data_IF_684173989521
#
_entry.id   IF_684173989521
#
_cell.length_a   1.000
_cell.length_b   1.000
_cell.length_c   1.000
_cell.angle_alpha   90.00
_cell.angle_beta   90.00
_cell.angle_gamma   90.00
#
_symmetry.space_group_name_H-M   'P 1'
#
loop_
_entity.id
_entity.type
_entity.pdbx_description
1 polymer ?
#
# COMPACT_ATOMS: atom_id res chain seq x y z
N UNK A 1 -22.90 8.85 18.05
CA UNK A 1 -22.11 7.69 16.99
C UNK A 1 -20.89 7.17 16.96
N UNK A 2 -21.02 6.10 16.81
CA UNK A 2 -19.94 5.44 16.94
C UNK A 2 -18.74 5.75 15.78
N UNK A 3 -17.62 6.34 16.09
CA UNK A 3 -16.42 6.11 15.36
C UNK A 3 -16.30 4.97 14.35
N UNK A 4 -15.43 5.26 12.96
CA UNK A 4 -15.26 4.15 12.31
C UNK A 4 -13.61 4.12 12.42
N UNK A 5 -13.10 3.14 12.87
CA UNK A 5 -11.42 2.86 13.31
C UNK A 5 -10.62 2.49 12.00
N UNK A 6 -9.80 3.93 11.78
CA UNK A 6 -8.84 3.42 11.03
C UNK A 6 -7.20 2.11 11.27
N UNK A 7 -7.42 1.21 10.72
CA UNK A 7 -6.65 0.04 11.02
C UNK A 7 -5.38 0.24 10.76
N UNK A 8 -4.75 0.70 9.59
CA UNK A 8 -3.91 0.94 8.91
C UNK A 8 -4.03 1.83 7.48
N UNK A 9 -3.40 2.98 7.26
CA UNK A 9 -2.78 3.29 6.10
C UNK A 9 -1.66 2.98 5.93
N UNK A 10 -0.97 2.41 4.52
CA UNK A 10 0.11 2.51 4.04
C UNK A 10 -0.08 2.62 2.48
N UNK A 11 0.50 3.82 1.86
CA UNK A 11 0.60 4.13 0.65
C UNK A 11 1.67 4.12 0.41
N UNK A 12 2.59 3.55 0.33
CA UNK A 12 4.27 3.42 0.23
C UNK A 12 3.91 2.16 -0.83
N UNK A 13 4.74 1.97 -1.95
CA UNK A 13 5.53 1.28 -2.91
C UNK A 13 5.81 -0.17 -1.72
N UNK A 14 4.87 -1.42 -1.66
CA UNK A 14 4.74 -2.49 -0.99
C UNK A 14 5.60 -3.51 -2.23
N UNK A 15 6.80 -3.78 -1.78
CA UNK A 15 7.34 -5.13 -2.74
C UNK A 15 7.25 -5.96 -1.82
N UNK A 16 6.21 -6.70 -2.27
CA UNK A 16 5.99 -8.24 -1.79
C UNK A 16 6.95 -9.26 -2.56
N UNK A 17 7.55 -10.04 -1.73
CA UNK A 17 8.77 -10.89 -1.84
C UNK A 17 8.13 -12.35 -2.94
N UNK A 18 7.35 -12.34 -2.13
CA UNK A 18 5.82 -13.34 -2.81
C UNK A 18 5.53 -13.09 -4.23
N UNK A 19 5.06 -11.80 -4.28
CA UNK A 19 4.17 -11.00 -6.05
C UNK A 19 5.88 -10.62 -6.67
N UNK A 20 6.97 -10.88 -6.19
CA UNK A 20 7.84 -10.15 -7.11
C UNK A 20 8.35 -11.14 -8.18
N UNK A 21 7.79 -11.85 -8.91
CA UNK A 21 7.28 -12.44 -9.71
C UNK A 21 6.25 -11.98 -11.06
N UNK A 22 5.58 -10.73 -10.38
CA UNK A 22 4.47 -9.98 -11.63
C UNK A 22 5.02 -9.20 -11.61
N UNK A 23 6.25 -8.37 -11.33
CA UNK A 23 6.74 -6.97 -11.78
C UNK A 23 5.97 -6.00 -11.61
N UNK A 24 4.85 -5.63 -11.30
CA UNK A 24 3.75 -5.01 -11.02
C UNK A 24 3.79 -4.09 -9.94
N UNK A 25 3.63 -2.98 -10.21
CA UNK A 25 3.36 -1.88 -8.98
C UNK A 25 1.82 -2.43 -8.37
N UNK A 26 1.80 -2.88 -7.07
CA UNK A 26 0.61 -2.45 -6.38
C UNK A 26 -0.07 -1.03 -6.02
N UNK A 27 -1.51 -1.29 -6.46
CA UNK A 27 -2.21 -0.60 -6.75
C UNK A 27 -2.09 0.59 -5.07
N UNK A 28 -3.00 1.31 -5.16
CA UNK A 28 -3.78 2.00 -3.47
C UNK A 28 -4.93 1.47 -3.72
N UNK A 29 -5.78 1.04 -2.73
CA UNK A 29 -6.72 0.61 -2.64
C UNK A 29 -7.27 0.73 -1.18
N UNK A 30 -8.43 1.46 -1.31
CA UNK A 30 -9.30 1.71 0.30
C UNK A 30 -10.18 0.40 0.21
N UNK A 31 -10.03 0.26 1.73
CA UNK A 31 -10.94 -0.89 2.24
C UNK A 31 -11.80 -0.15 3.27
N UNK A 32 -13.19 -1.11 3.39
CA UNK A 32 -13.97 -0.69 4.50
C UNK A 32 -15.02 -2.03 4.81
N UNK A 33 -14.86 -2.23 6.30
CA UNK A 33 -15.87 -3.37 6.55
C UNK A 33 -16.95 -2.37 7.63
N UNK A 34 -18.31 -2.25 7.21
CA UNK A 34 -19.50 -1.24 7.47
C UNK A 34 -19.33 -2.49 8.78
N UNK A 35 -19.62 -3.26 8.92
CA UNK A 35 -20.35 -4.35 10.04
C UNK A 35 -19.70 -3.89 11.12
N UNK A 36 -18.21 -3.97 11.02
CA UNK A 36 -17.24 -3.68 12.10
C UNK A 36 -16.82 -2.47 12.07
N UNK A 37 -17.13 -1.20 11.56
CA UNK A 37 -17.08 -0.09 11.43
C UNK A 37 -15.28 0.08 11.04
N UNK A 38 -14.70 -0.67 10.42
CA UNK A 38 -12.95 -0.82 10.18
C UNK A 38 -12.40 -0.22 8.48
N UNK A 39 -11.57 0.75 8.60
CA UNK A 39 -11.47 1.01 7.50
C UNK A 39 -10.13 1.30 7.48
N UNK A 40 -9.19 1.07 5.78
CA UNK A 40 -7.90 1.76 5.80
C UNK A 40 -7.72 2.05 4.62
N UNK A 41 -5.97 1.82 3.86
CA UNK A 41 -5.96 2.05 2.78
C UNK A 41 -4.47 1.15 2.63
N UNK A 42 -4.54 0.63 1.72
CA UNK A 42 -3.46 -0.77 1.91
C UNK A 42 -3.06 -0.75 0.15
N UNK A 43 -2.09 -1.71 0.26
CA UNK A 43 -1.49 -1.87 -1.23
C UNK A 43 -2.31 -3.14 -1.50
N UNK A 44 -2.89 -3.21 -3.06
CA UNK A 44 -3.90 -4.12 -3.63
C UNK A 44 -2.86 -4.47 -5.01
N UNK A 45 -3.01 -5.80 -4.69
CA UNK A 45 -2.21 -6.82 -5.52
C UNK A 45 -3.27 -7.73 -6.56
N UNK A 46 -2.75 -7.67 -7.59
CA UNK A 46 -4.25 -7.92 -8.72
C UNK A 46 -4.18 -9.62 -8.43
N UNK A 47 -4.96 -9.88 -7.78
CA UNK A 47 -4.48 -11.71 -7.79
C UNK A 47 -5.57 -12.37 -8.51
N UNK A 48 -6.26 -11.74 -9.46
CA UNK A 48 -7.36 -12.46 -10.11
C UNK A 48 -8.59 -12.88 -9.22
N UNK A 49 -8.62 -12.94 -8.00
CA UNK A 49 -9.84 -13.06 -6.71
C UNK A 49 -10.52 -12.15 -5.97
N UNK A 50 -11.24 -12.45 -5.58
CA UNK A 50 -12.43 -11.34 -4.89
C UNK A 50 -12.54 -12.34 -3.84
N UNK A 51 -12.54 -11.33 -2.71
CA UNK A 51 -12.84 -12.12 -1.54
C UNK A 51 -14.43 -12.02 -1.38
N UNK A 52 -15.23 -13.00 -0.48
CA UNK A 52 -16.25 -13.08 -0.41
C UNK A 52 -17.55 -12.24 0.03
N UNK A 53 -16.58 -11.50 0.68
CA UNK A 53 -16.92 -10.30 1.48
C UNK A 53 -17.31 -9.20 0.34
N UNK A 54 -16.10 -8.42 -0.58
CA UNK A 54 -16.34 -8.01 -1.44
C UNK A 54 -17.74 -8.07 -2.66
N UNK A 55 -17.51 -9.54 -2.93
CA UNK A 55 -18.19 -9.78 -4.09
C UNK A 55 -19.75 -9.98 -3.63
N UNK A 56 -20.35 -9.89 -2.26
CA UNK A 56 -21.21 -10.16 -1.52
C UNK A 56 -21.61 -8.61 -1.19
N UNK A 57 -20.37 -7.65 -1.23
CA UNK A 57 -21.00 -6.59 -1.21
C UNK A 57 -21.17 -6.04 0.76
N UNK A 58 -20.48 -6.81 1.51
CA UNK A 58 -20.40 -7.03 2.73
C UNK A 58 -19.28 -6.38 3.45
N UNK A 59 -18.18 -6.07 2.05
CA UNK A 59 -17.00 -5.20 2.49
C UNK A 59 -16.66 -4.93 1.14
N UNK A 60 -16.35 -3.34 1.32
CA UNK A 60 -15.41 -2.83 0.12
C UNK A 60 -14.30 -3.01 -0.16
N UNK A 61 -13.91 -3.05 -1.31
CA UNK A 61 -12.16 -2.80 -1.39
C UNK A 61 -12.27 -2.32 -2.95
N UNK A 62 -11.97 -0.80 -3.04
CA UNK A 62 -12.10 0.19 -4.20
C UNK A 62 -11.15 0.31 -4.40
N UNK A 63 -10.20 0.66 -5.57
CA UNK A 63 -8.87 1.22 -5.97
C UNK A 63 -8.81 3.02 -6.44
N UNK A 64 -8.02 3.47 -6.05
CA UNK A 64 -8.08 4.72 -6.39
C UNK A 64 -6.67 4.83 -7.36
N UNK A 65 -7.11 6.19 -7.95
CA UNK A 65 -6.93 6.91 -9.08
C UNK A 65 -5.64 7.14 -9.04
N UNK A 66 -5.04 7.32 -7.56
CA UNK A 66 -3.53 7.91 -7.57
C UNK A 66 -3.35 7.47 -5.84
N UNK A 67 -2.05 7.50 -5.58
CA UNK A 67 -1.68 7.07 -4.31
C UNK A 67 -1.46 8.34 -3.62
N UNK A 68 -2.31 8.36 -2.24
CA UNK A 68 -2.34 9.40 -1.60
C UNK A 68 -1.41 9.26 -0.93
N UNK A 69 -0.61 10.54 -0.32
CA UNK A 69 0.23 10.81 0.52
C UNK A 69 -0.15 9.82 1.75
N UNK A 70 0.36 9.19 2.62
CA UNK A 70 -0.12 8.63 3.57
C UNK A 70 -0.55 9.59 4.53
N UNK A 71 0.40 10.18 5.29
CA UNK A 71 -0.04 11.17 6.51
C UNK A 71 -1.10 11.96 6.21
N UNK A 72 -1.20 12.48 4.90
CA UNK A 72 -2.41 12.98 4.45
C UNK A 72 -3.80 12.58 4.42
N UNK A 73 -3.53 10.78 3.47
CA UNK A 73 -4.57 10.17 3.78
C UNK A 73 -5.17 10.03 5.23
N UNK A 74 -4.70 9.65 6.26
CA UNK A 74 -4.25 9.47 7.60
C UNK A 74 -5.18 10.59 8.22
N UNK A 75 -4.96 11.86 7.80
CA UNK A 75 -5.19 12.74 8.57
C UNK A 75 -6.63 12.89 7.92
N UNK A 76 -6.92 12.99 6.78
CA UNK A 76 -8.01 12.75 6.11
C UNK A 76 -9.51 12.21 6.82
N UNK A 77 -8.71 10.50 6.76
CA UNK A 77 -9.37 10.02 7.52
C UNK A 77 -10.59 10.05 8.95
N UNK A 78 -9.03 10.72 9.91
CA UNK A 78 -9.05 10.94 11.18
C UNK A 78 -9.96 11.98 11.23
N UNK A 79 -9.61 13.21 10.68
CA UNK A 79 -11.07 14.35 10.25
C UNK A 79 -12.07 14.03 10.98
N UNK A 80 -12.96 15.21 10.85
CA UNK A 80 -14.71 15.65 11.40
C UNK A 80 -15.12 15.30 10.02
N UNK A 81 -14.51 15.33 8.93
CA UNK A 81 -15.26 15.23 7.71
C UNK A 81 -15.20 13.31 7.42
N UNK A 82 -13.71 12.99 7.45
CA UNK A 82 -13.90 11.57 7.07
C UNK A 82 -14.56 10.77 7.82
N UNK A 83 -14.36 11.18 9.26
CA UNK A 83 -15.02 10.15 10.53
C UNK A 83 -16.52 10.25 9.72
N UNK A 84 -17.17 11.26 9.63
CA UNK A 84 -18.84 11.90 9.09
C UNK A 84 -18.94 11.01 7.97
N UNK A 85 -18.45 10.88 7.22
CA UNK A 85 -18.76 10.01 5.60
C UNK A 85 -18.63 8.58 6.14
N UNK A 86 -17.50 8.39 6.48
CA UNK A 86 -17.37 6.82 6.69
C UNK A 86 -18.48 6.67 8.32
N UNK A 87 -18.73 7.05 8.51
CA UNK A 87 -19.88 6.56 10.01
C UNK A 87 -21.37 6.59 9.17
N UNK A 88 -21.71 7.61 8.07
CA UNK A 88 -22.70 7.82 7.26
C UNK A 88 -23.03 6.20 6.22
N UNK A 89 -21.93 6.03 5.54
CA UNK A 89 -21.97 5.10 4.91
C UNK A 89 -22.03 3.68 6.08
N UNK A 90 -21.59 3.73 7.04
CA UNK A 90 -21.73 2.24 8.09
C UNK A 90 -22.88 2.13 8.45
N UNK A 91 -23.68 3.58 8.87
CA UNK A 91 -25.27 3.23 9.02
C UNK A 91 -26.33 3.24 7.82
N UNK A 92 -25.81 3.75 7.05
CA UNK A 92 -26.58 3.19 5.45
C UNK A 92 -25.89 1.86 5.03
N UNK A 93 -25.39 0.71 5.56
CA UNK A 93 -24.79 -0.59 5.13
C UNK A 93 -26.38 -1.35 5.94
N UNK A 94 -26.44 -1.99 5.56
CA UNK A 94 -27.09 -3.58 5.48
C UNK A 94 -26.86 -5.15 5.14
N UNK A 95 -26.78 -5.70 5.75
CA UNK A 95 -26.84 -7.10 4.97
C UNK A 95 -27.55 -8.28 5.45
N UNK A 96 -28.15 -8.95 3.99
CA UNK A 96 -29.72 -9.27 4.79
C UNK A 96 -29.83 -10.61 4.04
N UNK A 97 -30.07 -12.09 4.14
CA UNK A 97 -30.16 -13.00 3.10
C UNK A 97 -31.12 -13.14 2.48
N UNK A 98 -30.52 -13.60 0.89
CA UNK A 98 -31.57 -13.63 -0.27
C UNK A 98 -31.59 -15.15 -0.74
N UNK A 99 -31.81 -15.49 -0.02
CA UNK A 99 -31.95 -16.82 -0.30
C UNK A 99 -31.11 -17.95 -0.20
N UNK A 100 -29.54 -17.96 -0.50
CA UNK A 100 -28.73 -18.66 -0.99
C UNK A 100 -27.29 -17.94 -0.31
N UNK A 101 -27.12 -16.56 -0.23
CA UNK A 101 -26.04 -16.09 0.48
C UNK A 101 -26.83 -14.98 1.61
N UNK A 102 -25.23 -14.51 2.29
CA UNK A 102 -25.68 -12.98 3.25
C UNK A 102 -24.41 -11.86 2.27
N UNK A 103 -26.00 -10.86 1.77
CA UNK A 103 -25.10 -10.11 0.85
C UNK A 103 -25.45 -8.51 1.92
N UNK A 104 -24.45 -7.83 1.27
CA UNK A 104 -24.44 -6.62 1.90
C UNK A 104 -25.11 -5.24 0.91
N UNK A 105 -25.77 -4.48 1.36
CA UNK A 105 -25.95 -3.46 0.52
C UNK A 105 -26.01 -1.98 1.40
N UNK A 106 -25.90 -0.81 0.84
CA UNK A 106 -25.77 0.45 0.83
C UNK A 106 -27.02 1.14 0.19
N UNK A 107 -27.54 2.00 1.07
CA UNK A 107 -28.45 3.17 0.68
C UNK A 107 -28.50 3.79 -0.23
N UNK A 108 -29.15 4.61 -1.09
CA UNK A 108 -28.46 5.75 -2.13
C UNK A 108 -27.84 6.59 -1.74
N UNK A 109 -27.94 7.07 -0.65
CA UNK A 109 -27.09 7.85 -0.04
C UNK A 109 -25.82 8.05 0.50
N UNK A 110 -26.51 6.09 0.95
CA UNK A 110 -24.33 6.12 1.47
C UNK A 110 -23.55 5.71 -0.01
N UNK A 111 -23.96 5.05 -0.65
CA UNK A 111 -23.53 4.82 -2.20
C UNK A 111 -22.97 5.99 -2.40
N UNK A 112 -23.73 7.44 -2.54
CA UNK A 112 -23.47 8.51 -3.35
C UNK A 112 -22.15 9.26 -2.24
N UNK A 113 -22.08 8.89 -1.06
CA UNK A 113 -21.35 9.34 0.16
C UNK A 113 -19.55 8.20 0.28
N UNK A 114 -19.70 7.24 -0.16
CA UNK A 114 -18.58 6.51 -0.75
C UNK A 114 -18.38 6.81 -1.90
N UNK A 115 -18.52 7.71 -3.09
CA UNK A 115 -18.47 8.12 -4.17
C UNK A 115 -17.47 9.07 -3.80
N UNK A 116 -18.08 10.28 -3.13
CA UNK A 116 -17.47 11.05 -2.90
C UNK A 116 -16.07 11.51 -1.86
N UNK A 117 -16.44 10.06 -0.61
CA UNK A 117 -15.07 10.14 0.10
C UNK A 117 -13.82 9.16 -0.53
N UNK A 118 -14.53 8.84 -1.64
CA UNK A 118 -13.33 7.99 -3.04
C UNK A 118 -12.51 9.26 -3.92
N UNK A 119 -13.73 10.17 -4.15
CA UNK A 119 -13.18 11.48 -4.77
C UNK A 119 -12.31 12.52 -3.62
N UNK A 120 -12.43 12.24 -2.67
CA UNK A 120 -11.57 13.48 -1.72
C UNK A 120 -10.54 12.61 -1.29
N UNK A 121 -10.49 11.12 -1.40
CA UNK A 121 -9.22 10.40 -1.71
C UNK A 121 -8.23 10.83 -2.74
N UNK A 122 -8.53 10.66 -3.87
CA UNK A 122 -8.01 10.87 -5.46
C UNK A 122 -7.80 12.41 -5.30
N UNK A 123 -8.30 13.01 -4.46
CA UNK A 123 -8.06 14.51 -4.74
C UNK A 123 -6.97 15.25 -3.87
N UNK A 124 -6.11 13.69 -2.85
CA UNK A 124 -5.50 14.23 -1.68
C UNK A 124 -4.01 14.95 -2.38
N UNK A 125 -2.84 15.07 -1.67
CA UNK A 125 -1.74 14.87 -2.47
C UNK A 125 -0.99 13.63 -2.61
N UNK A 126 -0.48 14.04 -3.84
CA UNK A 126 0.32 12.50 -4.02
C UNK A 126 1.30 12.21 -3.56
N UNK A 127 1.66 10.80 -3.39
CA UNK A 127 2.53 10.29 -2.38
C UNK A 127 3.73 10.98 -3.50
N UNK A 128 4.91 11.65 -2.34
CA UNK A 128 6.14 11.34 -3.29
C UNK A 128 7.03 10.42 -2.86
N UNK A 129 6.74 9.15 -2.50
CA UNK A 129 7.36 7.60 -2.52
C UNK A 129 7.27 7.44 -3.83
N UNK A 130 8.91 7.07 -4.33
CA UNK A 130 9.25 6.40 -5.83
C UNK A 130 9.76 4.80 -5.42
N UNK A 131 9.30 4.20 -6.32
CA UNK A 131 9.90 2.69 -6.66
C UNK A 131 11.43 3.07 -7.37
N UNK A 132 12.40 2.23 -7.27
CA UNK A 132 13.44 2.44 -8.03
C UNK A 132 14.16 1.02 -7.66
N UNK A 133 15.02 0.38 -8.78
CA UNK A 133 15.66 -0.55 -9.04
C UNK A 133 16.98 -0.23 -8.28
N UNK A 134 17.97 -0.91 -7.72
CA UNK A 134 19.06 -1.14 -6.97
C UNK A 134 20.40 -0.60 -7.81
N UNK A 135 20.27 -0.96 -8.90
CA UNK A 135 21.73 -0.83 -9.82
C UNK A 135 20.78 0.43 -9.85
N UNK A 136 19.98 1.00 -10.62
CA UNK A 136 19.59 2.57 -11.36
C UNK A 136 20.40 3.66 -9.83
N UNK A 137 19.81 3.07 -8.91
CA UNK A 137 20.27 3.75 -7.37
C UNK A 137 21.70 3.88 -7.53
N UNK A 138 22.75 2.49 -7.31
CA UNK A 138 23.76 2.72 -7.15
C UNK A 138 24.41 2.98 -7.80
N UNK A 139 23.94 3.40 -9.57
CA UNK A 139 25.33 4.08 -10.35
C UNK A 139 25.47 5.71 -10.21
N UNK A 140 24.22 6.24 -9.19
CA UNK A 140 23.93 7.08 -8.90
C UNK A 140 25.09 7.72 -7.71
N UNK A 141 25.43 6.37 -6.82
CA UNK A 141 26.25 6.36 -5.62
C UNK A 141 27.69 5.78 -5.39
N UNK A 142 28.49 6.97 -4.81
CA UNK A 142 30.39 6.45 -4.55
C UNK A 142 30.20 4.73 -3.74
N UNK A 143 29.11 3.71 -3.82
CA UNK A 143 29.67 2.54 -3.09
C UNK A 143 30.51 1.73 -3.74
N UNK A 144 31.50 1.32 -3.40
CA UNK A 144 32.52 0.49 -3.45
C UNK A 144 32.46 -1.19 -2.90
N UNK A 145 31.85 -2.03 -3.92
CA UNK A 145 31.95 -3.53 -3.15
C UNK A 145 33.65 -4.10 -3.94
N UNK A 146 33.85 -4.75 -3.11
CA UNK A 146 35.06 -5.76 -3.44
C UNK A 146 35.11 -7.26 -3.21
N UNK A 147 35.68 -7.86 -3.60
CA UNK A 147 35.69 -9.13 -3.81
C UNK A 147 35.90 -9.80 -2.44
N UNK A 148 36.71 -9.18 -1.49
CA UNK A 148 36.85 -9.44 0.02
C UNK A 148 35.65 -8.71 1.03
N UNK A 149 34.55 -8.47 0.87
CA UNK A 149 33.50 -7.75 1.25
C UNK A 149 32.81 -8.89 1.78
N UNK A 150 32.79 -8.45 2.83
CA UNK A 150 31.73 -9.61 4.20
C UNK A 150 30.46 -9.46 4.13
N UNK A 151 30.11 -10.75 4.56
CA UNK A 151 28.59 -11.01 4.61
C UNK A 151 27.83 -9.73 5.92
N UNK A 152 28.69 -9.68 6.61
CA UNK A 152 28.26 -8.41 7.68
C UNK A 152 28.49 -6.86 7.35
N UNK A 153 29.36 -6.74 6.35
CA UNK A 153 29.83 -5.20 5.68
C UNK A 153 28.57 -5.51 4.42
N UNK A 154 28.18 -6.47 3.62
CA UNK A 154 27.04 -6.23 2.69
C UNK A 154 26.06 -5.89 3.96
N UNK A 155 25.74 -6.40 4.80
CA UNK A 155 24.27 -5.90 5.77
C UNK A 155 24.37 -4.77 6.26
N UNK A 156 25.72 -4.63 6.60
CA UNK A 156 25.71 -2.74 7.42
C UNK A 156 25.52 -1.69 5.51
N UNK A 157 26.53 -2.59 5.05
CA UNK A 157 26.26 -0.88 3.59
C UNK A 157 24.67 -1.44 3.15
N UNK A 158 24.01 -2.46 2.80
CA UNK A 158 22.52 -2.45 3.30
C UNK A 158 21.40 -1.60 3.63
N UNK A 159 21.84 -1.51 5.17
CA UNK A 159 20.98 -1.05 6.13
C UNK A 159 21.14 0.93 6.04
N UNK A 160 22.64 1.19 5.48
CA UNK A 160 22.84 2.25 4.99
C UNK A 160 22.20 2.91 3.60
N UNK A 161 22.16 2.07 2.58
CA UNK A 161 21.73 2.51 1.40
C UNK A 161 19.83 3.22 1.59
N UNK A 162 19.55 1.68 2.24
CA UNK A 162 17.89 1.24 2.62
C UNK A 162 17.93 2.68 3.45
N UNK A 163 18.56 3.73 4.09
CA UNK A 163 18.40 4.58 5.53
C UNK A 163 18.69 6.07 4.30
N UNK A 164 19.88 5.71 3.90
CA UNK A 164 19.76 7.03 2.53
C UNK A 164 18.63 7.16 1.04
N UNK A 165 18.04 6.05 0.82
CA UNK A 165 17.06 6.22 0.26
C UNK A 165 15.62 6.92 0.90
N UNK A 166 15.15 6.31 1.87
CA UNK A 166 14.56 6.55 2.30
C UNK A 166 14.76 7.96 2.70
N UNK A 167 15.56 8.75 2.92
CA UNK A 167 15.96 9.99 3.46
C UNK A 167 15.16 10.96 1.92
N UNK A 168 15.48 10.04 0.64
CA UNK A 168 14.98 10.49 -0.61
C UNK A 168 13.97 10.19 -0.96
N UNK A 169 12.99 9.91 0.04
CA UNK A 169 11.64 8.79 -0.51
C UNK A 169 11.80 8.07 -1.58
N UNK A 170 12.91 6.93 -1.21
CA UNK A 170 13.11 6.16 -2.41
C UNK A 170 13.04 4.89 -1.84
N UNK A 171 11.67 3.86 -2.31
CA UNK A 171 11.60 2.41 -1.97
C UNK A 171 12.72 1.34 -3.06
N UNK A 172 13.62 0.77 -2.46
CA UNK A 172 15.09 -0.50 -2.69
C UNK A 172 14.65 -1.78 -2.89
N UNK A 173 14.83 -2.31 -3.74
CA UNK A 173 14.48 -3.97 -4.02
C UNK A 173 15.70 -4.69 -3.83
N UNK A 174 15.97 -5.55 -2.76
CA UNK A 174 16.55 -6.31 -2.78
C UNK A 174 18.11 -6.25 -2.62
N UNK A 175 18.62 -5.20 -2.11
CA UNK A 175 20.21 -4.64 -1.62
C UNK A 175 20.53 -5.65 -1.66
N UNK A 176 20.81 -6.58 -0.37
CA UNK A 176 21.76 -7.22 -0.02
C UNK A 176 22.18 -8.53 -0.96
N UNK A 177 20.51 -8.72 -1.68
CA UNK A 177 20.84 -9.89 -2.93
C UNK A 177 21.67 -8.90 -4.13
N UNK A 178 21.68 -8.07 -4.58
CA UNK A 178 22.63 -7.30 -5.21
C UNK A 178 23.97 -6.84 -4.95
N UNK A 179 23.83 -6.35 -3.98
CA UNK A 179 25.91 -6.39 -3.56
C UNK A 179 26.49 -7.54 -3.14
N UNK A 180 25.28 -9.15 -2.67
CA UNK A 180 26.24 -10.13 -3.16
C UNK A 180 26.50 -10.59 -4.28
N UNK A 181 25.52 -10.73 -4.92
CA UNK A 181 25.56 -11.01 -6.60
C UNK A 181 26.98 -9.88 -7.39
N UNK A 182 27.31 -8.43 -6.66
CA UNK A 182 28.36 -7.71 -7.63
C UNK A 182 29.28 -8.64 -6.95
N UNK A 183 29.64 -8.84 -5.36
CA UNK A 183 30.88 -9.53 -4.85
C UNK A 183 30.69 -10.68 -5.48
N UNK A 184 29.99 -11.73 -5.93
CA UNK A 184 30.57 -12.84 -6.43
C UNK A 184 31.17 -12.06 -7.74
N UNK A 185 29.92 -11.47 -8.96
CA UNK A 185 30.92 -11.19 -10.37
C UNK A 185 32.39 -10.85 -10.18
N UNK A 186 32.87 -9.92 -9.17
CA UNK A 186 34.31 -9.60 -8.94
C UNK A 186 35.46 -10.47 -8.52
N UNK A 187 34.56 -11.90 -7.39
CA UNK A 187 35.41 -13.05 -7.31
C UNK A 187 35.94 -13.78 -8.77
N UNK A 188 34.68 -13.69 -9.80
CA UNK A 188 35.09 -14.76 -10.95
C UNK A 188 35.81 -14.10 -12.00
N UNK A 189 35.57 -12.53 -12.01
CA UNK A 189 37.08 -11.41 -12.64
C UNK A 189 37.73 -11.37 -12.27
N UNK A 190 38.38 -11.19 -11.09
CA UNK A 190 39.58 -11.20 -10.35
C UNK A 190 40.94 -12.25 -10.66
#
# INVERSE_FOLDING_TARGET
>A
MTEVTVVKVNTMPEIDPYHADIGQEAATAFWLDPQKRRCGILPDYDSGSMDAGDYHGRTYNIRLDQRPDQDKAQEYLLSEKGQRWLQEICDGHSVEWNGHNMVGSLTEEAETILDILIQDLNGLPESEWQLWQVDDWLNQSEIEITAETTDEEITRLAEQIEHDAKAEHVVLQGIARFLRQEREWKRETT
#
